data_IF_955759743831
#
_entry.id   IF_955759743831
#
_cell.length_a   1.000
_cell.length_b   1.000
_cell.length_c   1.000
_cell.angle_alpha   90.00
_cell.angle_beta   90.00
_cell.angle_gamma   90.00
#
_symmetry.space_group_name_H-M   'P 1'
#
loop_
_entity.id
_entity.type
_entity.pdbx_description
1 polymer ?
#
# COMPACT_ATOMS: atom_id res chain seq x y z
N UNK A 1 -27.14 -12.58 -11.44
CA UNK A 1 -26.24 -11.31 -12.01
C UNK A 1 -26.63 -10.54 -12.85
N UNK A 2 -27.00 -9.44 -12.58
CA UNK A 2 -27.78 -8.03 -13.44
C UNK A 2 -27.29 -6.79 -14.28
N UNK A 3 -27.67 -6.59 -15.64
CA UNK A 3 -27.11 -5.37 -16.38
C UNK A 3 -27.70 -3.79 -16.05
N UNK A 4 -27.05 -3.17 -15.69
CA UNK A 4 -28.16 -1.68 -16.08
C UNK A 4 -27.17 -0.93 -16.98
N UNK A 5 -28.07 -0.53 -17.82
CA UNK A 5 -27.89 0.22 -19.46
C UNK A 5 -27.36 1.79 -18.81
N UNK A 6 -26.05 2.01 -19.18
CA UNK A 6 -25.25 2.93 -19.44
C UNK A 6 -25.72 4.20 -20.68
N UNK A 7 -25.71 5.70 -20.54
CA UNK A 7 -25.82 6.62 -21.10
C UNK A 7 -24.66 7.36 -21.49
N UNK A 8 -24.64 8.23 -22.74
CA UNK A 8 -23.70 9.12 -23.04
C UNK A 8 -22.34 8.46 -24.22
N UNK A 9 -22.05 9.20 -24.68
CA UNK A 9 -21.51 9.53 -25.64
C UNK A 9 -20.31 7.86 -25.73
N UNK A 10 -19.91 7.41 -24.57
CA UNK A 10 -18.85 6.60 -23.91
C UNK A 10 -19.34 4.93 -23.90
N UNK A 11 -21.16 4.75 -23.69
CA UNK A 11 -21.83 4.08 -23.70
C UNK A 11 -22.37 2.92 -25.02
N UNK A 12 -20.98 2.79 -25.49
CA UNK A 12 -20.98 1.71 -27.17
C UNK A 12 -20.39 0.41 -26.51
N UNK A 13 -20.73 -0.96 -27.45
CA UNK A 13 -20.13 -1.76 -27.43
C UNK A 13 -19.91 -2.32 -25.85
N UNK A 14 -19.10 -2.61 -25.48
CA UNK A 14 -18.48 -3.28 -24.29
C UNK A 14 -18.62 -2.49 -22.49
N UNK A 15 -19.04 -1.11 -23.32
CA UNK A 15 -19.21 -0.21 -22.72
C UNK A 15 -20.77 0.23 -22.71
N UNK A 16 -21.75 -0.41 -23.02
CA UNK A 16 -23.05 -0.24 -22.56
C UNK A 16 -23.87 -0.51 -21.41
N UNK A 17 -23.10 -1.58 -20.58
CA UNK A 17 -23.61 -1.36 -19.56
C UNK A 17 -23.19 -1.87 -18.67
N UNK A 18 -23.61 -1.51 -17.12
CA UNK A 18 -22.53 -1.89 -15.91
C UNK A 18 -23.30 -3.43 -15.42
N UNK A 19 -22.33 -4.28 -14.65
CA UNK A 19 -22.60 -5.54 -13.91
C UNK A 19 -22.91 -5.30 -12.73
N UNK A 20 -23.73 -5.62 -12.10
CA UNK A 20 -24.08 -5.62 -10.91
C UNK A 20 -25.03 -6.77 -9.89
N UNK A 21 -24.43 -6.42 -8.89
CA UNK A 21 -25.43 -7.98 -7.85
C UNK A 21 -26.97 -7.85 -7.98
N UNK A 22 -27.64 -8.65 -7.53
CA UNK A 22 -29.16 -8.73 -8.37
C UNK A 22 -30.04 -7.88 -7.09
N UNK A 23 -29.35 -7.88 -5.92
CA UNK A 23 -30.30 -6.79 -5.13
C UNK A 23 -29.93 -5.72 -4.86
N UNK A 24 -28.85 -5.33 -5.88
CA UNK A 24 -28.52 -3.86 -6.07
C UNK A 24 -29.49 -3.29 -7.33
N UNK A 25 -30.01 -4.07 -8.26
CA UNK A 25 -30.24 -3.31 -9.07
C UNK A 25 -31.55 -2.16 -9.15
N UNK A 26 -32.58 -2.09 -8.21
CA UNK A 26 -33.72 -1.91 -7.74
C UNK A 26 -33.07 -0.39 -7.54
N UNK A 27 -32.40 -0.79 -6.34
CA UNK A 27 -31.53 0.59 -5.43
C UNK A 27 -30.93 1.33 -6.19
N UNK A 28 -30.07 1.20 -7.64
CA UNK A 28 -28.82 1.48 -8.57
C UNK A 28 -30.11 2.28 -9.45
N UNK A 29 -31.40 1.36 -10.19
CA UNK A 29 -32.03 1.79 -10.98
C UNK A 29 -32.92 3.32 -10.80
N UNK A 30 -32.83 3.65 -9.76
CA UNK A 30 -33.11 4.93 -9.09
C UNK A 30 -32.79 6.20 -9.74
N UNK A 31 -31.53 5.97 -11.00
CA UNK A 31 -30.96 6.95 -11.32
C UNK A 31 -30.47 6.78 -12.68
N UNK A 32 -29.97 8.16 -13.27
CA UNK A 32 -29.32 7.53 -14.79
C UNK A 32 -27.87 7.53 -14.70
N UNK A 33 -27.20 6.45 -15.47
CA UNK A 33 -26.11 6.53 -15.54
C UNK A 33 -25.19 6.78 -16.66
N UNK A 34 -24.40 6.89 -16.78
CA UNK A 34 -23.33 7.28 -17.45
C UNK A 34 -22.24 6.84 -17.91
N UNK A 35 -21.77 6.08 -19.34
CA UNK A 35 -20.38 5.97 -19.27
C UNK A 35 -19.02 7.34 -19.24
N UNK A 36 -18.29 7.37 -18.40
CA UNK A 36 -17.05 7.98 -18.76
C UNK A 36 -16.14 7.27 -18.64
N UNK A 37 -15.11 8.04 -19.52
CA UNK A 37 -13.17 7.68 -19.33
C UNK A 37 -12.76 8.11 -18.46
N UNK A 38 -12.07 7.49 -17.81
CA UNK A 38 -11.30 7.89 -17.11
C UNK A 38 -9.60 8.43 -17.15
N UNK A 39 -9.49 9.08 -18.06
CA UNK A 39 -8.37 10.51 -18.45
C UNK A 39 -6.40 9.67 -18.90
N UNK A 40 -6.54 8.39 -18.89
CA UNK A 40 -5.35 7.70 -18.93
C UNK A 40 -5.31 6.29 -19.30
N UNK A 41 -6.80 5.57 -19.24
CA UNK A 41 -6.43 4.17 -19.98
C UNK A 41 -8.23 4.21 -20.48
N UNK A 42 -8.58 3.11 -21.88
CA UNK A 42 -9.46 2.95 -21.98
C UNK A 42 -10.63 2.69 -21.04
N UNK A 43 -10.12 2.60 -19.45
CA UNK A 43 -11.04 2.14 -18.69
C UNK A 43 -12.63 3.35 -18.35
N UNK A 44 -13.89 2.57 -18.54
CA UNK A 44 -14.63 3.35 -18.20
C UNK A 44 -15.34 3.23 -16.69
N UNK A 45 -16.33 4.30 -16.58
CA UNK A 45 -16.93 3.55 -15.63
C UNK A 45 -18.23 4.38 -15.51
N UNK A 46 -19.16 3.47 -15.51
CA UNK A 46 -20.11 4.25 -14.37
C UNK A 46 -20.66 5.03 -13.28
N UNK A 47 -20.88 6.17 -13.85
CA UNK A 47 -21.03 7.01 -13.06
C UNK A 47 -22.23 8.02 -13.35
N UNK A 48 -22.71 8.50 -12.01
CA UNK A 48 -23.36 9.68 -11.49
C UNK A 48 -23.27 11.15 -11.59
N UNK A 49 -23.76 12.05 -12.05
CA UNK A 49 -23.95 13.75 -11.74
C UNK A 49 -24.83 13.87 -10.53
N UNK A 50 -24.74 14.68 -9.36
CA UNK A 50 -25.66 15.26 -8.41
C UNK A 50 -25.08 16.10 -7.68
N UNK A 51 -26.15 16.83 -7.41
CA UNK A 51 -25.36 18.18 -6.51
C UNK A 51 -25.43 18.05 -4.89
N UNK A 52 -24.07 18.26 -4.35
CA UNK A 52 -24.22 18.21 -2.70
C UNK A 52 -23.65 19.80 -2.29
N UNK A 53 -24.23 20.36 -1.56
CA UNK A 53 -23.65 21.79 -1.05
C UNK A 53 -23.14 22.36 -1.89
N UNK A 54 -24.39 22.76 -3.07
CA UNK A 54 -24.48 23.70 -4.31
C UNK A 54 -23.50 23.53 -5.31
N UNK A 55 -22.26 22.22 -4.91
CA UNK A 55 -21.57 21.97 -5.65
C UNK A 55 -21.62 20.38 -6.39
N UNK A 56 -21.69 20.62 -7.78
CA UNK A 56 -21.68 19.34 -9.20
C UNK A 56 -20.65 18.78 -8.23
N UNK A 57 -21.27 17.35 -8.40
CA UNK A 57 -20.11 16.08 -7.60
C UNK A 57 -20.58 14.67 -8.93
N UNK A 58 -19.03 14.22 -9.11
CA UNK A 58 -19.58 12.69 -9.83
C UNK A 58 -19.48 11.70 -9.33
N UNK A 59 -20.75 10.90 -8.83
CA UNK A 59 -20.46 9.58 -7.63
C UNK A 59 -20.26 8.43 -9.04
N UNK A 60 -19.52 7.38 -8.59
CA UNK A 60 -18.60 6.48 -9.00
C UNK A 60 -19.91 5.53 -8.34
N UNK A 61 -20.75 4.45 -9.63
CA UNK A 61 -21.29 3.17 -9.03
C UNK A 61 -20.74 2.27 -8.51
N UNK A 62 -19.47 1.93 -8.65
CA UNK A 62 -18.60 1.01 -7.91
C UNK A 62 -18.72 1.18 -6.23
N UNK A 63 -18.58 2.89 -5.98
CA UNK A 63 -18.05 3.16 -4.75
C UNK A 63 -19.73 3.19 -3.80
N UNK A 64 -20.69 3.48 -4.55
CA UNK A 64 -21.93 3.44 -3.82
C UNK A 64 -22.24 1.94 -3.22
N UNK A 65 -21.73 0.34 -4.33
CA UNK A 65 -22.23 -0.49 -4.19
C UNK A 65 -21.25 -1.09 -2.72
N UNK A 66 -19.64 -0.42 -2.64
CA UNK A 66 -18.71 -0.78 -1.63
C UNK A 66 -19.27 -0.10 -0.52
N UNK A 67 -20.61 0.52 -0.42
CA UNK A 67 -20.51 1.51 0.59
C UNK A 67 -19.56 2.33 1.07
N UNK A 68 -19.32 2.92 0.10
CA UNK A 68 -17.73 4.05 0.40
C UNK A 68 -18.01 5.48 -0.26
N UNK A 69 -19.09 6.08 0.79
CA UNK A 69 -18.91 7.36 1.12
C UNK A 69 -17.79 8.32 0.29
N UNK A 70 -17.95 9.63 -0.11
CA UNK A 70 -17.16 10.28 -0.63
C UNK A 70 -15.76 10.17 -0.04
N UNK A 71 -15.83 10.65 1.15
CA UNK A 71 -15.05 10.86 2.09
C UNK A 71 -14.00 10.14 2.65
N UNK A 72 -14.30 9.08 2.26
CA UNK A 72 -13.86 7.84 2.56
C UNK A 72 -12.22 7.91 2.31
N UNK A 73 -10.90 8.09 2.82
CA UNK A 73 -10.19 7.84 2.26
C UNK A 73 -8.78 6.99 1.28
N UNK A 74 -10.00 5.76 1.22
CA UNK A 74 -10.27 3.93 0.63
C UNK A 74 -10.76 4.39 -0.47
N UNK A 75 -9.44 3.85 -2.03
CA UNK A 75 -10.24 3.74 -3.07
C UNK A 75 -11.14 2.80 -3.42
N UNK A 76 -11.85 2.19 -4.10
CA UNK A 76 -12.71 0.88 -4.45
C UNK A 76 -11.81 0.32 -5.76
N UNK A 77 -11.33 -0.77 -5.70
CA UNK A 77 -10.33 -1.42 -6.63
C UNK A 77 -10.89 -2.64 -7.76
N UNK A 78 -10.93 -2.89 -8.51
CA UNK A 78 -11.95 -4.25 -9.01
C UNK A 78 -10.70 -5.18 -9.62
N UNK A 79 -10.75 -6.56 -8.46
CA UNK A 79 -10.28 -7.45 -8.53
C UNK A 79 -9.75 -8.35 -10.30
N UNK A 80 -10.78 -8.10 -10.93
CA UNK A 80 -11.19 -8.64 -12.43
C UNK A 80 -10.29 -7.16 -13.56
N UNK A 81 -9.96 -6.62 -13.03
CA UNK A 81 -9.57 -4.92 -13.38
C UNK A 81 -10.67 -4.84 -14.79
N UNK A 82 -12.10 -4.99 -14.84
CA UNK A 82 -13.18 -4.45 -15.38
C UNK A 82 -13.94 -3.60 -14.64
N UNK A 83 -13.82 -1.97 -14.97
CA UNK A 83 -14.40 -1.20 -14.04
C UNK A 83 -15.88 -1.21 -14.28
N UNK A 84 -16.53 -2.08 -15.27
CA UNK A 84 -18.12 -2.06 -15.46
C UNK A 84 -18.75 -3.42 -14.47
N UNK A 85 -17.31 -4.22 -14.08
CA UNK A 85 -18.27 -5.01 -13.22
C UNK A 85 -18.76 -4.47 -11.70
N UNK A 86 -19.55 -4.08 -11.23
CA UNK A 86 -19.40 -3.67 -10.25
C UNK A 86 -20.23 -4.64 -8.67
N UNK A 87 -19.98 -5.66 -9.06
CA UNK A 87 -20.47 -6.84 -8.28
C UNK A 87 -19.62 -6.74 -7.02
N UNK A 88 -19.86 -6.63 -5.82
CA UNK A 88 -19.36 -6.79 -4.18
C UNK A 88 -18.55 -7.79 -4.57
N UNK A 89 -18.69 -8.75 -4.56
CA UNK A 89 -17.35 -9.80 -4.92
C UNK A 89 -16.28 -9.27 -5.68
N UNK A 90 -16.39 -8.64 -6.40
CA UNK A 90 -15.38 -8.24 -7.43
C UNK A 90 -14.28 -6.86 -6.64
N UNK A 91 -15.43 -6.39 -5.44
CA UNK A 91 -14.60 -4.88 -5.39
C UNK A 91 -13.71 -4.48 -3.89
N UNK A 92 -11.94 -3.84 -3.78
CA UNK A 92 -11.57 -4.38 -3.32
C UNK A 92 -11.01 -3.26 -2.86
N UNK A 93 -11.53 -2.69 -1.30
CA UNK A 93 -11.11 -1.61 -0.26
C UNK A 93 -9.59 -2.29 -0.54
N UNK A 94 -9.06 -0.32 -1.19
CA UNK A 94 -7.77 -0.30 -1.14
C UNK A 94 -6.84 1.32 -0.65
N UNK A 95 -5.71 1.38 -0.11
CA UNK A 95 -5.20 2.66 0.26
C UNK A 95 -4.88 2.89 -1.18
N UNK A 96 -4.58 4.37 -1.80
CA UNK A 96 -3.55 4.74 -2.65
C UNK A 96 -2.33 4.05 -2.53
N UNK A 97 -1.75 3.42 -1.89
CA UNK A 97 -0.33 2.60 -2.09
C UNK A 97 -0.31 1.20 -2.36
N UNK A 98 -1.56 0.71 -1.69
CA UNK A 98 -1.85 -0.69 -2.00
C UNK A 98 -2.84 -1.09 -3.48
N UNK A 99 -3.45 0.41 -4.03
CA UNK A 99 -3.73 0.02 -5.07
C UNK A 99 -2.87 0.38 -6.26
N UNK A 100 -1.94 1.60 -5.96
CA UNK A 100 -0.68 1.32 -6.73
C UNK A 100 0.36 0.64 -7.09
N UNK A 101 0.54 -0.60 -6.09
CA UNK A 101 1.09 -1.71 -6.25
C UNK A 101 0.53 -2.71 -7.31
N UNK A 102 -0.84 -2.69 -6.82
CA UNK A 102 -1.58 -3.71 -8.15
C UNK A 102 -1.35 -2.88 -9.50
N UNK A 103 -1.09 -1.73 -9.61
CA UNK A 103 -0.22 -1.85 -11.36
C UNK A 103 0.29 -2.88 -11.86
N UNK A 104 -0.07 -3.28 -13.13
CA UNK A 104 -0.07 -4.12 -14.17
C UNK A 104 1.41 -3.50 -14.16
N UNK A 105 2.45 -4.48 -14.47
CA UNK A 105 3.70 -4.16 -14.82
C UNK A 105 3.81 -3.99 -16.04
N UNK A 106 4.74 -2.76 -16.73
CA UNK A 106 5.04 -2.17 -18.21
C UNK A 106 6.55 -2.65 -18.30
N UNK A 107 7.04 -2.77 -19.59
CA UNK A 107 8.53 -2.98 -20.00
C UNK A 107 8.89 -1.22 -20.12
N UNK A 108 9.70 -1.38 -19.28
CA UNK A 108 10.78 -0.17 -19.51
C UNK A 108 11.49 -0.14 -20.09
N UNK A 109 12.10 0.40 -21.98
CA UNK A 109 13.18 0.89 -21.96
C UNK A 109 14.12 2.24 -21.80
N UNK A 110 15.63 2.04 -21.59
CA UNK A 110 16.34 3.34 -21.20
C UNK A 110 17.59 2.53 -21.26
N UNK A 111 18.72 3.72 -21.01
CA UNK A 111 19.94 3.44 -20.89
C UNK A 111 20.52 3.45 -19.52
N UNK A 112 21.41 2.36 -18.98
CA UNK A 112 22.11 2.56 -17.79
C UNK A 112 22.83 4.19 -17.76
N UNK A 113 22.34 4.49 -16.26
CA UNK A 113 22.82 5.70 -15.98
C UNK A 113 24.63 5.95 -15.70
N UNK A 114 25.08 4.62 -15.69
CA UNK A 114 26.51 4.60 -15.23
C UNK A 114 27.32 4.40 -16.27
N UNK A 115 26.34 3.00 -16.80
CA UNK A 115 28.06 2.75 -17.96
C UNK A 115 27.10 3.07 -19.58
N UNK A 116 25.67 3.32 -19.71
CA UNK A 116 25.08 4.00 -21.11
C UNK A 116 24.47 2.53 -22.12
N UNK A 117 25.12 1.46 -21.54
CA UNK A 117 24.04 0.26 -22.16
C UNK A 117 22.79 0.70 -22.03
N UNK A 118 22.23 -0.12 -23.31
CA UNK A 118 20.75 -0.15 -23.34
C UNK A 118 20.35 -1.34 -22.60
N UNK A 119 18.98 -1.04 -21.92
CA UNK A 119 18.72 -2.15 -20.83
C UNK A 119 17.10 -2.34 -21.28
N UNK A 120 16.42 -3.15 -20.72
CA UNK A 120 14.99 -3.45 -20.83
C UNK A 120 14.91 -4.29 -19.43
N UNK A 121 13.58 -3.65 -18.71
CA UNK A 121 13.08 -3.92 -17.24
C UNK A 121 11.66 -3.86 -17.24
N UNK A 122 10.99 -4.92 -16.65
CA UNK A 122 9.52 -4.85 -15.80
C UNK A 122 9.69 -4.29 -15.00
N UNK A 123 8.70 -2.92 -14.73
CA UNK A 123 8.61 -2.02 -13.89
C UNK A 123 7.01 -1.77 -13.77
N UNK A 124 7.01 -1.29 -12.30
CA UNK A 124 5.70 -1.11 -12.06
C UNK A 124 5.98 0.47 -11.84
N UNK A 125 4.43 1.24 -11.75
CA UNK A 125 4.46 2.18 -11.88
C UNK A 125 4.84 3.38 -10.88
N UNK A 126 5.27 2.98 -9.73
CA UNK A 126 5.94 3.28 -8.45
C UNK A 126 7.36 2.86 -8.77
N UNK A 127 7.62 2.18 -9.08
CA UNK A 127 9.07 2.05 -9.54
C UNK A 127 10.04 2.78 -10.92
N UNK A 128 8.66 3.16 -11.74
CA UNK A 128 9.19 3.49 -13.02
C UNK A 128 10.79 4.87 -13.05
N UNK A 129 10.67 5.85 -11.71
CA UNK A 129 11.65 6.70 -11.30
C UNK A 129 12.61 6.05 -10.66
N UNK A 130 12.49 5.01 -10.78
CA UNK A 130 14.06 3.77 -10.22
C UNK A 130 14.96 4.40 -10.97
N UNK A 131 16.05 4.78 -10.53
CA UNK A 131 16.99 4.77 -11.61
C UNK A 131 17.66 3.76 -12.46
N UNK A 132 17.86 3.51 -13.46
CA UNK A 132 18.20 2.52 -14.41
C UNK A 132 19.46 1.72 -14.68
N UNK A 133 20.17 1.35 -13.72
CA UNK A 133 21.17 0.87 -13.59
C UNK A 133 21.35 -0.52 -14.18
N UNK A 134 22.42 -1.27 -14.35
CA UNK A 134 22.97 -2.48 -14.81
C UNK A 134 23.49 -3.04 -13.52
N UNK A 135 23.25 -4.94 -13.82
CA UNK A 135 23.82 -4.94 -12.29
C UNK A 135 24.99 -4.91 -11.96
N UNK A 136 26.03 -5.36 -13.30
CA UNK A 136 27.51 -4.50 -12.94
C UNK A 136 27.60 -3.44 -11.86
N UNK A 137 27.12 -2.70 -12.80
CA UNK A 137 27.01 -1.20 -12.06
C UNK A 137 26.64 -1.13 -10.58
N UNK A 138 25.65 -1.62 -10.30
CA UNK A 138 24.98 -1.87 -9.19
C UNK A 138 25.87 -2.23 -8.18
N UNK A 139 26.48 -3.47 -8.99
CA UNK A 139 27.04 -4.08 -7.86
C UNK A 139 28.57 -3.67 -7.49
N UNK A 140 29.64 -2.83 -8.17
CA UNK A 140 30.07 -1.70 -8.04
C UNK A 140 29.89 -0.97 -6.99
N UNK A 141 28.97 -0.39 -7.21
CA UNK A 141 28.44 0.90 -6.49
C UNK A 141 27.87 0.17 -4.75
N UNK A 142 27.47 -0.44 -4.98
CA UNK A 142 27.28 -1.65 -3.65
C UNK A 142 28.50 -2.15 -2.66
N UNK A 143 29.70 -2.08 -3.30
CA UNK A 143 31.34 -2.33 -3.03
C UNK A 143 31.75 -1.37 -2.58
N UNK A 144 31.37 -0.34 -3.18
CA UNK A 144 31.90 1.37 -2.61
C UNK A 144 31.40 2.18 -2.01
N UNK A 145 29.68 1.42 -1.24
CA UNK A 145 29.61 1.80 0.08
C UNK A 145 29.21 0.70 1.33
N UNK A 146 30.46 -0.09 0.89
CA UNK A 146 30.74 -1.02 2.06
C UNK A 146 31.60 -0.68 3.35
N UNK A 147 31.89 0.44 3.54
CA UNK A 147 31.86 1.08 4.56
C UNK A 147 31.24 0.84 5.78
N UNK A 148 30.51 -0.21 6.33
CA UNK A 148 29.62 -0.32 7.54
C UNK A 148 30.35 0.76 8.87
N UNK A 149 30.26 2.38 9.03
CA UNK A 149 30.26 2.96 9.68
C UNK A 149 30.08 2.22 11.19
N UNK A 150 31.53 1.79 12.05
CA UNK A 150 31.58 1.60 13.23
C UNK A 150 31.81 2.75 14.49
N UNK A 151 30.72 2.57 15.19
CA UNK A 151 30.64 3.46 16.25
C UNK A 151 31.25 2.89 17.66
N UNK A 152 32.24 3.31 17.96
CA UNK A 152 32.46 3.22 19.98
C UNK A 152 31.67 4.09 20.66
N UNK A 153 30.73 2.96 21.47
CA UNK A 153 29.90 3.60 22.45
C UNK A 153 30.38 2.98 24.15
N UNK A 154 29.42 3.47 24.86
CA UNK A 154 29.62 2.67 26.18
C UNK A 154 28.03 2.48 26.69
N UNK A 155 28.22 1.27 27.29
CA UNK A 155 26.88 0.64 27.94
C UNK A 155 26.14 1.48 28.63
N UNK A 156 25.22 2.01 28.52
CA UNK A 156 24.62 2.94 29.64
C UNK A 156 23.87 2.49 31.02
N UNK A 157 24.62 1.12 30.74
CA UNK A 157 23.96 0.06 32.21
C UNK A 157 25.49 -0.47 32.53
N UNK A 158 26.24 -0.75 31.80
CA UNK A 158 27.48 -2.03 32.77
C UNK A 158 28.45 -0.51 32.12
N UNK A 159 28.66 -0.04 31.27
CA UNK A 159 29.69 1.11 31.40
C UNK A 159 30.90 0.37 30.15
N UNK A 160 30.51 -1.08 30.11
CA UNK A 160 31.43 -1.17 28.72
C UNK A 160 31.33 -0.62 27.55
N UNK A 161 32.55 -0.69 27.02
CA UNK A 161 32.88 -0.38 25.38
C UNK A 161 32.07 -1.01 24.46
N UNK A 162 31.43 -0.94 23.88
CA UNK A 162 30.94 -1.70 22.67
C UNK A 162 30.73 -1.02 21.34
N UNK A 163 30.72 -2.32 20.29
CA UNK A 163 30.96 -1.46 19.02
C UNK A 163 29.70 -1.87 18.49
N UNK A 164 29.10 -0.84 17.98
CA UNK A 164 27.68 -0.43 17.34
C UNK A 164 27.87 -0.38 15.86
N UNK A 165 26.91 -1.06 14.88
CA UNK A 165 27.16 -1.00 13.61
C UNK A 165 25.44 0.17 13.25
N UNK A 166 25.07 0.78 14.16
CA UNK A 166 24.13 1.72 14.23
C UNK A 166 24.62 2.80 15.05
N UNK A 167 23.74 4.61 14.61
CA UNK A 167 24.49 5.39 15.81
C UNK A 167 23.20 5.38 16.44
N UNK A 168 23.68 4.97 17.96
CA UNK A 168 22.79 5.07 19.39
C UNK A 168 22.47 4.15 19.45
N UNK A 169 23.50 3.01 19.45
CA UNK A 169 23.38 1.58 19.98
C UNK A 169 23.29 1.79 21.54
N UNK A 170 23.11 1.88 22.53
CA UNK A 170 22.74 2.16 24.25
C UNK A 170 23.63 1.48 24.71
N UNK A 171 22.91 0.18 24.69
CA UNK A 171 23.01 -1.18 25.20
C UNK A 171 23.92 -2.28 24.78
N UNK A 172 24.58 -3.18 25.91
CA UNK A 172 25.87 -4.37 25.14
C UNK A 172 24.38 -5.28 24.88
N UNK A 173 23.54 -5.75 25.52
CA UNK A 173 22.57 -6.97 25.60
C UNK A 173 21.43 -6.10 25.80
N UNK A 174 20.42 -7.48 25.59
CA UNK A 174 18.80 -7.09 26.21
C UNK A 174 19.13 -6.89 27.63
N UNK A 175 19.72 -8.08 28.23
CA UNK A 175 19.46 -8.18 29.85
C UNK A 175 20.19 -6.23 30.12
N UNK A 176 21.16 -5.74 29.87
CA UNK A 176 21.49 -4.53 29.92
C UNK A 176 20.21 -3.40 29.72
N UNK A 177 19.39 -3.33 28.67
CA UNK A 177 18.25 -2.89 28.49
C UNK A 177 17.01 -2.88 29.72
N UNK A 178 17.07 -4.49 29.64
CA UNK A 178 15.82 -4.41 30.59
C UNK A 178 16.21 -4.10 32.01
N UNK A 179 17.13 -4.22 32.49
CA UNK A 179 18.27 -4.06 33.67
C UNK A 179 17.91 -2.52 34.03
N UNK A 180 18.64 -1.78 32.81
CA UNK A 180 18.23 0.03 32.45
C UNK A 180 16.74 0.40 32.86
N UNK A 181 16.18 0.02 32.08
CA UNK A 181 14.76 0.37 31.92
C UNK A 181 13.62 -0.13 33.17
N UNK A 182 14.30 -1.27 34.32
CA UNK A 182 13.46 -1.23 35.59
C UNK A 182 14.53 -0.65 36.28
N UNK A 183 15.62 -0.31 36.29
CA UNK A 183 16.00 0.93 37.35
C UNK A 183 15.53 2.19 37.14
N UNK A 184 15.12 2.46 35.89
CA UNK A 184 14.53 3.84 35.61
C UNK A 184 12.97 3.92 35.67
N UNK A 185 12.38 3.02 36.28
CA UNK A 185 10.94 2.87 36.52
C UNK A 185 10.58 2.79 35.45
N UNK A 186 10.74 2.05 34.01
CA UNK A 186 10.37 1.51 32.73
C UNK A 186 9.23 0.20 33.26
N UNK A 187 9.72 -0.43 33.33
CA UNK A 187 9.22 -1.81 33.43
C UNK A 187 9.37 -2.23 35.07
N UNK A 188 7.83 -2.62 35.20
CA UNK A 188 8.05 -3.10 36.87
C UNK A 188 8.44 -4.87 36.48
N UNK A 189 9.72 -4.90 37.60
CA UNK A 189 10.30 -6.28 37.86
C UNK A 189 8.81 -7.14 38.00
N UNK A 190 9.03 -8.28 36.92
CA UNK A 190 8.66 -9.70 37.08
C UNK A 190 8.74 -10.02 38.25
N UNK A 191 7.81 -10.49 39.49
CA UNK A 191 7.76 -10.77 40.78
C UNK A 191 8.29 -12.41 40.34
N UNK A 192 9.78 -12.20 40.69
CA UNK A 192 10.70 -13.29 40.89
C UNK A 192 9.76 -14.85 41.45
N UNK A 193 9.50 -15.72 40.79
CA UNK A 193 8.83 -16.96 41.17
C UNK A 193 9.81 -17.62 42.58
N UNK A 194 9.15 -17.20 43.89
CA UNK A 194 9.87 -18.04 44.63
C UNK A 194 9.67 -19.51 44.16
N UNK A 195 11.06 -19.47 44.98
CA UNK A 195 11.38 -21.07 44.80
C UNK A 195 10.99 -22.07 46.10
N UNK A 196 9.68 -22.53 45.72
CA UNK A 196 9.40 -23.64 46.90
C UNK A 196 10.12 -24.44 47.42
N UNK A 197 11.12 -24.15 48.46
CA UNK A 197 12.08 -24.79 49.38
C UNK A 197 11.61 -24.74 51.06
N UNK A 198 11.51 -25.57 51.43
CA UNK A 198 11.74 -26.37 52.87
C UNK A 198 10.36 -26.20 53.77
N UNK A 199 9.22 -27.28 54.12
CA UNK A 199 9.08 -28.04 55.04
C UNK A 199 9.53 -28.70 56.04
N UNK A 200 8.90 -28.56 56.87
CA UNK A 200 10.05 -28.93 58.53
C UNK A 200 9.53 -30.51 58.28
N UNK A 201 10.11 -31.11 59.15
CA UNK A 201 9.91 -32.84 59.55
C UNK A 201 9.15 -32.63 60.74
#
# INVERSE_FOLDING_TARGET
MALIKLTGKYAVGQSEFAIVDDDMVDFLSQWRWKAKPNGGRNNVYAVRNTVIDGKSVTLRMHRIVAAMGRDNPLEVDHDNHNSLDNRRANLVPATRSQNMLNSTPFEQVGNCKHCGISMRRMTTICARASEMACKPCKSKRHAALRSSAVFFTKCKHCQRAITARRPGREFCTDMCRCRHRAAMGYVSPSRRRQSLSDGPA
#
